data_IF_418291060474
#
_entry.id   IF_418291060474
#
_cell.length_a   1.000
_cell.length_b   1.000
_cell.length_c   1.000
_cell.angle_alpha   90.00
_cell.angle_beta   90.00
_cell.angle_gamma   90.00
#
_symmetry.space_group_name_H-M   'P 1'
#
loop_
_entity.id
_entity.type
_entity.pdbx_description
1 polymer ?
#
# COMPACT_ATOMS: atom_id res chain seq x y z
N UNK A 1 25.45 8.24 20.99
CA UNK A 1 23.83 8.36 21.50
C UNK A 1 23.59 8.46 19.91
N UNK A 2 22.49 7.35 19.08
CA UNK A 2 22.08 7.49 18.16
C UNK A 2 20.64 8.59 18.41
N UNK A 3 20.79 10.13 18.16
CA UNK A 3 18.94 10.52 17.88
C UNK A 3 18.08 9.97 17.27
N UNK A 4 16.78 9.55 18.22
CA UNK A 4 15.28 9.40 17.31
C UNK A 4 15.07 9.75 16.46
N UNK A 5 14.65 9.12 15.19
CA UNK A 5 14.18 9.57 14.11
C UNK A 5 12.59 11.09 14.59
N UNK A 6 12.86 11.94 15.21
CA UNK A 6 12.08 13.20 15.42
C UNK A 6 12.12 14.09 14.03
N UNK A 7 10.69 13.99 13.15
CA UNK A 7 10.41 14.95 11.78
C UNK A 7 10.04 14.00 10.66
N UNK A 8 9.97 12.68 10.83
CA UNK A 8 9.50 11.82 9.51
C UNK A 8 7.51 12.28 9.04
N UNK A 9 7.61 12.77 9.85
CA UNK A 9 5.74 12.46 9.27
C UNK A 9 6.03 14.39 8.92
N UNK A 10 7.51 15.62 9.64
CA UNK A 10 7.16 16.44 8.46
C UNK A 10 7.73 16.65 6.98
N UNK A 11 8.91 15.59 6.92
CA UNK A 11 9.37 15.25 5.88
C UNK A 11 8.13 14.38 4.87
N UNK A 12 7.02 13.67 5.19
CA UNK A 12 5.96 13.23 4.17
C UNK A 12 4.78 14.87 3.97
N UNK A 13 5.06 15.26 4.25
CA UNK A 13 4.22 16.94 4.32
C UNK A 13 4.75 17.55 3.28
N UNK A 14 6.04 17.68 3.85
CA UNK A 14 7.21 18.11 2.59
C UNK A 14 7.17 17.37 1.49
N UNK A 15 7.14 16.24 1.11
CA UNK A 15 7.23 15.48 -0.06
C UNK A 15 6.16 15.62 -1.06
N UNK A 16 4.79 14.85 0.42
CA UNK A 16 3.82 15.61 -0.86
C UNK A 16 3.09 16.94 -1.16
N UNK A 17 3.64 18.09 -0.23
CA UNK A 17 3.30 19.22 -0.83
C UNK A 17 4.47 19.51 -2.01
N UNK A 18 5.45 19.25 -2.33
CA UNK A 18 6.38 19.27 -3.31
C UNK A 18 5.78 18.12 -4.64
N UNK A 19 4.94 17.12 -4.37
CA UNK A 19 4.89 16.23 -4.97
C UNK A 19 2.97 16.91 -5.97
N UNK A 20 2.26 17.94 -5.09
CA UNK A 20 0.91 18.31 -5.18
C UNK A 20 2.03 19.48 -6.36
N UNK A 21 2.80 20.50 -6.04
CA UNK A 21 3.47 21.12 -6.95
C UNK A 21 3.76 20.99 -8.34
N UNK A 22 4.81 19.86 -8.67
CA UNK A 22 4.81 19.29 -9.47
C UNK A 22 4.28 18.59 -10.02
N UNK A 23 3.34 17.91 -9.51
CA UNK A 23 1.76 17.21 -10.52
C UNK A 23 1.32 18.46 -11.04
N UNK A 24 0.23 19.37 -10.32
CA UNK A 24 0.01 20.46 -10.97
C UNK A 24 0.14 21.40 -12.22
N UNK A 25 1.82 21.83 -11.63
CA UNK A 25 2.77 22.36 -12.56
C UNK A 25 3.13 21.30 -14.20
N UNK A 26 3.49 20.13 -13.71
CA UNK A 26 3.99 19.66 -15.37
C UNK A 26 2.33 18.99 -15.71
N UNK A 27 1.38 18.59 -15.62
CA UNK A 27 0.04 18.33 -15.81
C UNK A 27 -0.68 18.98 -16.37
N UNK A 28 -1.00 20.06 -15.50
CA UNK A 28 -1.84 20.78 -15.65
C UNK A 28 -1.50 22.28 -16.20
N UNK A 29 -0.23 22.85 -15.80
CA UNK A 29 0.69 23.99 -15.86
C UNK A 29 -0.35 25.13 -15.47
N UNK A 30 -1.07 24.65 -13.87
CA UNK A 30 -1.41 25.37 -12.57
C UNK A 30 -0.42 25.42 -11.63
N UNK A 31 0.59 26.35 -11.48
CA UNK A 31 1.08 26.67 -10.28
C UNK A 31 0.13 26.48 -9.03
N UNK A 32 0.28 25.82 -7.71
CA UNK A 32 -0.74 26.00 -6.58
C UNK A 32 0.22 26.98 -5.51
N UNK A 33 -0.69 27.85 -5.06
CA UNK A 33 0.27 29.06 -3.99
C UNK A 33 0.08 28.54 -2.65
N UNK A 34 1.26 28.22 -2.12
CA UNK A 34 1.71 28.26 -0.38
C UNK A 34 0.37 27.78 0.54
N UNK A 35 -0.39 28.85 0.06
CA UNK A 35 -1.77 28.92 1.10
C UNK A 35 -2.85 28.06 1.09
N UNK A 36 -2.86 27.68 -0.27
CA UNK A 36 -3.63 26.25 -0.60
C UNK A 36 -3.45 25.11 -0.34
N UNK A 37 -2.26 24.78 0.60
CA UNK A 37 -2.03 23.82 1.16
C UNK A 37 -1.50 23.79 2.45
N UNK A 38 -2.47 22.89 3.61
CA UNK A 38 -2.25 22.96 4.69
C UNK A 38 -1.61 21.39 5.17
N UNK A 39 -0.46 21.72 5.55
CA UNK A 39 0.63 20.67 6.23
C UNK A 39 0.16 20.04 7.69
N UNK A 40 -0.20 18.92 7.94
CA UNK A 40 -0.58 18.58 9.17
C UNK A 40 0.12 17.19 9.75
N UNK A 41 1.49 17.52 10.20
CA UNK A 41 2.49 15.97 10.74
C UNK A 41 2.03 15.93 12.14
N UNK A 42 1.62 14.38 11.33
CA UNK A 42 1.14 13.46 12.46
C UNK A 42 1.97 13.12 13.21
N UNK A 43 2.34 13.18 14.69
CA UNK A 43 3.57 12.43 15.30
C UNK A 43 2.97 12.24 16.41
N UNK A 44 3.18 10.93 16.80
CA UNK A 44 3.10 10.47 18.29
C UNK A 44 3.92 9.06 18.19
N UNK A 45 4.29 8.95 19.76
CA UNK A 45 5.25 7.26 19.92
C UNK A 45 4.05 6.42 20.62
N UNK A 46 4.66 5.28 20.67
CA UNK A 46 3.70 4.33 21.54
C UNK A 46 3.08 3.07 20.59
N UNK A 47 2.73 2.46 21.12
CA UNK A 47 1.37 1.53 20.75
C UNK A 47 0.44 2.21 19.57
N UNK A 48 -0.09 1.71 18.37
CA UNK A 48 -1.23 2.09 17.69
C UNK A 48 -2.56 2.63 17.96
N UNK A 49 -3.10 2.04 19.34
CA UNK A 49 -4.13 2.71 19.42
C UNK A 49 -3.89 3.67 20.69
N UNK A 50 -3.05 3.72 21.52
CA UNK A 50 -2.43 5.25 22.04
C UNK A 50 -2.48 6.47 20.71
N UNK A 51 -1.60 6.29 19.91
CA UNK A 51 -1.35 7.05 18.86
C UNK A 51 -2.60 7.27 18.16
N UNK A 52 -3.86 6.65 18.07
CA UNK A 52 -4.76 6.83 16.95
C UNK A 52 -5.70 7.93 18.34
N UNK A 53 -6.05 7.59 19.40
CA UNK A 53 -6.67 8.56 20.66
C UNK A 53 -5.65 9.89 20.44
N UNK A 54 -3.95 9.88 20.61
CA UNK A 54 -3.73 11.19 20.42
C UNK A 54 -4.11 11.98 19.54
N UNK A 55 -3.70 11.72 18.28
CA UNK A 55 -3.63 12.30 17.56
C UNK A 55 -4.39 12.54 16.78
N UNK A 56 -5.99 11.59 17.01
CA UNK A 56 -7.50 12.22 16.99
C UNK A 56 -7.78 13.48 17.77
N UNK A 57 -7.17 13.63 19.06
CA UNK A 57 -7.42 14.83 19.94
C UNK A 57 -6.94 15.83 19.45
N UNK A 58 -5.69 16.09 18.85
CA UNK A 58 -5.12 16.57 18.48
C UNK A 58 -5.59 17.27 16.44
N UNK A 59 -5.99 16.49 16.13
CA UNK A 59 -6.80 16.82 14.76
C UNK A 59 -8.11 17.60 15.44
N UNK A 60 -8.98 17.03 16.59
CA UNK A 60 -9.92 17.57 17.24
C UNK A 60 -9.68 18.63 17.47
N UNK A 61 -8.78 18.98 18.40
CA UNK A 61 -8.81 20.38 18.89
C UNK A 61 -7.96 21.78 17.65
N UNK A 62 -7.14 21.29 16.83
CA UNK A 62 -6.24 22.12 16.10
C UNK A 62 -6.53 22.35 14.45
N UNK A 63 -7.28 21.36 14.16
CA UNK A 63 -6.89 20.91 12.58
C UNK A 63 -8.53 20.72 12.20
N UNK A 64 -9.48 20.26 13.34
CA UNK A 64 -10.90 20.22 12.66
C UNK A 64 -11.78 20.84 11.77
N UNK A 65 -11.59 22.06 11.55
CA UNK A 65 -12.64 22.77 10.94
C UNK A 65 -11.66 23.21 9.69
N UNK A 66 -10.16 22.83 9.64
CA UNK A 66 -9.19 23.29 8.65
C UNK A 66 -9.77 21.91 8.04
N UNK A 67 -9.98 20.44 8.27
CA UNK A 67 -9.97 19.33 7.49
C UNK A 67 -11.67 19.03 6.82
N UNK A 68 -12.47 19.79 7.69
CA UNK A 68 -13.96 19.93 7.55
C UNK A 68 -13.79 20.74 6.14
N UNK A 69 -13.07 22.06 5.89
CA UNK A 69 -13.19 22.83 4.94
C UNK A 69 -12.28 22.44 3.62
N UNK A 70 -11.23 21.06 3.43
CA UNK A 70 -10.23 20.79 2.73
C UNK A 70 -11.57 20.41 1.30
N UNK A 71 -10.77 20.61 0.39
CA UNK A 71 -11.49 19.76 -0.94
C UNK A 71 -10.76 18.74 -1.36
N UNK A 72 -9.69 18.63 -0.94
CA UNK A 72 -9.20 17.31 -1.18
C UNK A 72 -8.19 16.70 0.10
N UNK A 73 -8.37 15.50 0.56
CA UNK A 73 -7.32 15.08 1.36
C UNK A 73 -6.36 14.21 0.94
N UNK A 74 -5.17 14.00 1.16
CA UNK A 74 -3.59 13.48 0.68
C UNK A 74 -2.97 12.78 2.32
N UNK A 75 -3.27 11.55 2.16
CA UNK A 75 -2.33 11.13 3.54
C UNK A 75 -1.36 10.09 3.43
N UNK A 76 -0.28 10.78 3.31
CA UNK A 76 1.31 9.82 4.18
C UNK A 76 1.57 8.98 4.95
N UNK A 77 1.69 7.67 4.65
CA UNK A 77 2.65 7.05 5.98
C UNK A 77 3.04 5.74 5.59
N UNK A 78 3.43 5.60 6.48
CA UNK A 78 4.85 4.35 6.70
C UNK A 78 4.67 3.44 7.54
N UNK A 79 5.06 2.03 7.64
CA UNK A 79 5.70 1.24 8.73
C UNK A 79 4.06 1.13 9.58
N UNK A 80 4.67 1.07 10.79
CA UNK A 80 3.51 1.35 12.28
C UNK A 80 2.66 2.36 11.91
N UNK A 81 2.76 2.97 11.39
CA UNK A 81 2.12 4.46 10.87
C UNK A 81 0.90 3.99 10.21
N UNK A 82 1.16 2.94 9.37
CA UNK A 82 -0.13 2.59 8.32
C UNK A 82 -1.28 2.07 9.59
N UNK A 83 -1.74 1.41 9.89
CA UNK A 83 -2.79 0.64 10.53
C UNK A 83 -2.91 1.79 11.99
N UNK A 84 -1.83 2.92 12.04
CA UNK A 84 -2.58 4.12 12.83
C UNK A 84 -3.23 5.17 12.24
N UNK A 85 -3.01 4.83 11.03
CA UNK A 85 -3.73 6.11 9.81
C UNK A 85 -4.91 5.11 9.42
N UNK A 86 -5.16 4.01 8.93
CA UNK A 86 -6.58 3.79 8.90
C UNK A 86 -7.39 3.30 9.55
N UNK A 87 -6.77 2.72 11.19
CA UNK A 87 -7.75 3.32 11.97
C UNK A 87 -8.08 4.98 12.44
N UNK A 88 -7.69 5.36 12.27
CA UNK A 88 -7.98 7.12 12.56
C UNK A 88 -8.94 7.77 11.46
N UNK A 89 -8.34 7.75 10.53
CA UNK A 89 -9.13 7.83 9.35
C UNK A 89 -10.35 7.29 9.07
N UNK A 90 -10.54 5.75 9.79
CA UNK A 90 -12.13 5.41 10.11
C UNK A 90 -12.52 6.52 11.08
N UNK A 91 -12.41 6.75 12.05
CA UNK A 91 -12.34 7.15 13.37
C UNK A 91 -13.26 8.76 12.99
N UNK A 92 -12.38 9.49 12.30
CA UNK A 92 -12.25 10.53 11.67
C UNK A 92 -13.82 10.75 10.21
N UNK A 93 -13.86 9.34 9.46
CA UNK A 93 -14.63 9.46 8.89
C UNK A 93 -16.23 9.10 9.69
N UNK A 94 -16.22 8.54 10.38
CA UNK A 94 -17.15 7.63 11.66
C UNK A 94 -17.69 9.42 12.00
N UNK A 95 -17.10 9.79 12.94
CA UNK A 95 -17.32 11.29 13.21
C UNK A 95 -17.75 12.30 12.84
N UNK A 96 -17.50 12.47 11.47
CA UNK A 96 -18.01 13.39 10.32
C UNK A 96 -17.31 14.37 10.22
N UNK A 97 -16.31 14.28 11.18
CA UNK A 97 -14.99 15.60 10.51
C UNK A 97 -14.08 15.30 9.30
N UNK A 98 -13.90 14.13 8.81
CA UNK A 98 -14.36 14.07 6.78
C UNK A 98 -15.49 13.41 6.01
N UNK A 99 -15.75 14.19 5.50
CA UNK A 99 -17.09 13.91 4.41
C UNK A 99 -16.95 13.58 3.02
N UNK A 100 -16.59 11.99 3.27
CA UNK A 100 -15.96 11.28 1.95
C UNK A 100 -17.05 11.38 0.39
N UNK A 101 -18.19 12.41 0.82
CA UNK A 101 -18.93 12.24 -0.53
C UNK A 101 -18.41 13.89 -0.94
N UNK A 102 -17.97 14.35 -0.34
CA UNK A 102 -17.70 16.36 -0.42
C UNK A 102 -15.88 15.57 -0.89
N UNK A 103 -15.43 15.20 0.15
CA UNK A 103 -13.75 15.19 -0.15
C UNK A 103 -13.05 13.78 -0.73
N UNK A 104 -12.59 14.06 -1.67
CA UNK A 104 -11.43 12.92 -2.72
C UNK A 104 -10.47 12.42 -1.52
N UNK A 105 -10.47 11.44 -0.96
CA UNK A 105 -9.19 11.37 -0.15
C UNK A 105 -8.16 9.93 -1.10
N UNK A 106 -7.07 10.25 -0.96
CA UNK A 106 -5.85 9.04 -1.41
C UNK A 106 -4.54 8.95 -0.13
N UNK A 107 -4.80 7.81 0.23
CA UNK A 107 -4.06 7.44 1.26
C UNK A 107 -3.19 6.25 0.86
N UNK A 108 -1.22 7.30 1.01
CA UNK A 108 -0.58 6.69 0.69
C UNK A 108 0.45 5.92 1.38
N UNK A 109 0.65 4.43 2.03
CA UNK A 109 1.25 3.74 2.72
C UNK A 109 2.05 3.05 2.13
N UNK A 110 3.40 3.76 2.55
CA UNK A 110 4.77 3.18 2.42
C UNK A 110 5.23 2.22 2.95
N UNK A 111 5.88 0.91 2.86
CA UNK A 111 6.61 -0.14 3.81
C UNK A 111 5.58 -0.98 4.66
N UNK A 112 4.04 -0.27 4.54
CA UNK A 112 2.89 -0.99 5.42
C UNK A 112 3.18 -2.10 6.18
N UNK A 113 3.53 -2.38 7.99
CA UNK A 113 3.30 -3.37 8.58
C UNK A 113 2.13 -4.32 8.29
N UNK A 114 1.05 -4.38 7.96
CA UNK A 114 0.16 -5.04 7.34
C UNK A 114 0.07 -6.38 7.96
N UNK A 115 0.81 -7.11 8.06
CA UNK A 115 0.95 -8.60 8.25
C UNK A 115 2.81 -9.15 8.79
N UNK A 116 2.61 -7.82 9.62
CA UNK A 116 4.29 -7.62 10.22
C UNK A 116 4.95 -7.61 9.64
N UNK A 117 6.64 -7.38 10.64
CA UNK A 117 7.76 -7.20 10.07
C UNK A 117 8.25 -8.86 9.44
N UNK A 118 9.22 -8.86 9.42
CA UNK A 118 10.19 -10.66 8.74
C UNK A 118 10.17 -11.42 10.15
N UNK A 119 9.36 -12.38 10.40
CA UNK A 119 9.28 -13.23 11.09
C UNK A 119 10.45 -13.88 11.94
N UNK A 120 11.61 -13.79 10.84
CA UNK A 120 12.98 -14.08 11.28
C UNK A 120 13.59 -13.16 12.49
N UNK A 121 13.14 -11.51 12.29
CA UNK A 121 13.06 -10.76 13.15
C UNK A 121 12.79 -11.17 14.56
N UNK A 122 11.84 -11.65 15.17
CA UNK A 122 11.06 -11.87 16.02
C UNK A 122 12.13 -12.44 16.97
N UNK A 123 13.16 -12.92 16.92
CA UNK A 123 14.68 -13.79 17.60
C UNK A 123 15.70 -12.17 17.86
N UNK A 124 15.65 -11.91 17.24
CA UNK A 124 16.70 -11.14 17.28
C UNK A 124 17.30 -10.00 18.14
N UNK A 125 18.40 -10.34 18.83
CA UNK A 125 19.36 -9.30 19.67
C UNK A 125 19.11 -8.01 19.34
N UNK A 126 19.17 -7.27 18.34
CA UNK A 126 18.87 -6.04 18.36
C UNK A 126 18.05 -5.36 17.95
N UNK A 127 16.86 -6.48 17.69
CA UNK A 127 15.02 -5.85 18.27
C UNK A 127 15.10 -5.91 19.35
N UNK A 128 15.36 -6.78 20.63
CA UNK A 128 15.54 -7.10 21.85
C UNK A 128 15.97 -5.48 22.38
N UNK A 129 17.46 -5.66 22.02
CA UNK A 129 17.99 -4.36 22.70
C UNK A 129 17.02 -3.06 22.73
N UNK A 130 16.64 -2.54 21.86
CA UNK A 130 15.60 -1.63 21.20
C UNK A 130 14.20 -1.20 21.95
N UNK A 131 13.80 -2.77 23.05
CA UNK A 131 12.44 -3.17 23.30
C UNK A 131 11.99 -1.71 23.95
N UNK A 132 11.12 -0.90 23.49
CA UNK A 132 9.80 -0.33 23.08
C UNK A 132 8.30 -1.32 23.54
N UNK A 133 7.56 -0.97 23.72
CA UNK A 133 6.38 -1.48 23.40
C UNK A 133 5.44 -1.79 22.35
N UNK A 134 5.61 -0.35 21.83
CA UNK A 134 5.68 0.03 20.41
C UNK A 134 6.10 -1.28 19.66
N UNK A 135 7.23 -1.63 19.80
CA UNK A 135 8.05 -2.76 18.95
C UNK A 135 7.76 -4.41 18.94
N UNK A 136 7.23 -4.14 20.04
CA UNK A 136 6.72 -6.10 20.53
C UNK A 136 5.19 -6.29 19.67
N UNK A 137 4.48 -4.77 19.79
CA UNK A 137 3.29 -5.17 19.18
C UNK A 137 3.40 -5.42 17.64
N UNK A 138 4.27 -4.73 16.65
CA UNK A 138 4.58 -4.58 15.44
C UNK A 138 4.40 -6.53 14.67
N UNK A 139 4.69 -7.55 16.16
CA UNK A 139 4.82 -8.79 15.52
C UNK A 139 2.85 -9.24 15.94
N UNK A 140 2.50 -8.94 16.41
CA UNK A 140 0.78 -8.90 16.49
C UNK A 140 0.31 -8.91 15.41
N UNK A 141 0.56 -8.39 14.24
CA UNK A 141 0.62 -8.24 12.88
C UNK A 141 0.53 -9.43 12.14
N UNK A 142 1.63 -10.33 12.42
CA UNK A 142 1.91 -11.59 12.01
C UNK A 142 1.09 -12.89 11.75
N UNK A 143 -0.12 -12.61 12.85
CA UNK A 143 -1.53 -13.30 12.86
C UNK A 143 -2.97 -12.31 12.90
N UNK A 144 -3.55 -12.56 11.23
CA UNK A 144 -4.74 -12.04 11.66
C UNK A 144 -5.90 -11.50 12.61
N UNK A 145 -5.86 -12.85 13.49
CA UNK A 145 -6.79 -12.73 14.59
C UNK A 145 -6.07 -12.15 15.71
N UNK A 146 -5.09 -11.79 15.43
CA UNK A 146 -4.90 -11.04 17.04
C UNK A 146 -5.56 -9.45 16.66
N UNK A 147 -5.61 -9.17 18.34
CA UNK A 147 -6.78 -7.98 18.37
C UNK A 147 -6.75 -6.50 17.45
N UNK A 148 -5.23 -6.41 17.35
CA UNK A 148 -5.09 -4.97 16.60
C UNK A 148 -5.03 -5.08 15.59
N UNK A 149 -4.39 -6.65 14.84
CA UNK A 149 -4.81 -7.07 12.97
C UNK A 149 -6.53 -7.04 12.77
N UNK A 150 -7.38 -7.38 13.59
CA UNK A 150 -8.35 -7.37 13.28
C UNK A 150 -9.24 -5.74 13.30
N UNK A 151 -8.69 -5.09 14.25
CA UNK A 151 -8.85 -3.52 14.47
C UNK A 151 -8.57 -2.98 12.92
N UNK A 152 -7.58 -2.84 12.52
CA UNK A 152 -6.62 -2.51 11.44
C UNK A 152 -7.64 -3.39 9.97
N UNK A 153 -7.67 -4.52 9.91
CA UNK A 153 -8.05 -4.75 8.59
C UNK A 153 -9.90 -4.33 8.49
N UNK A 154 -10.46 -4.20 9.79
CA UNK A 154 -11.91 -3.79 9.66
C UNK A 154 -11.73 -2.08 9.48
N UNK A 155 -11.01 -1.76 10.12
CA UNK A 155 -10.38 -0.20 9.33
C UNK A 155 -9.95 0.23 7.87
N UNK A 156 -9.36 -0.81 7.57
CA UNK A 156 -9.39 -0.54 6.18
C UNK A 156 -10.44 -1.36 5.33
N UNK A 157 -10.64 -2.01 5.49
CA UNK A 157 -12.17 -2.40 4.76
C UNK A 157 -13.31 -1.16 4.70
N UNK A 158 -13.35 -0.56 5.79
CA UNK A 158 -14.53 0.54 6.13
C UNK A 158 -13.97 1.74 5.19
N UNK A 159 -12.61 2.03 5.30
CA UNK A 159 -12.10 3.15 4.77
C UNK A 159 -12.25 3.09 3.20
N UNK A 160 -12.00 1.65 2.25
CA UNK A 160 -11.77 1.10 1.06
C UNK A 160 -13.50 1.20 0.46
N UNK A 161 -14.11 1.05 1.63
CA UNK A 161 -16.06 0.96 1.62
C UNK A 161 -16.52 2.35 1.25
N UNK A 162 -15.77 3.11 2.24
CA UNK A 162 -15.91 4.66 2.21
C UNK A 162 -14.87 5.77 1.06
N UNK A 163 -15.06 4.76 -0.30
CA UNK A 163 -14.89 5.38 -0.78
C UNK A 163 -13.06 6.13 -1.05
N UNK A 164 -12.63 5.66 0.21
CA UNK A 164 -10.84 6.30 -0.16
C UNK A 164 -10.33 5.20 -1.00
N UNK A 165 -9.44 5.98 -1.98
CA UNK A 165 -8.60 5.51 -2.81
C UNK A 165 -6.96 5.18 -1.92
N UNK A 166 -6.14 4.06 -1.90
CA UNK A 166 -5.39 3.65 -1.39
C UNK A 166 -4.25 2.96 -2.37
N UNK A 167 -3.04 3.71 -1.65
CA UNK A 167 -1.91 3.62 -2.92
C UNK A 167 -1.12 2.61 -1.59
N UNK A 168 -0.79 1.24 -2.06
CA UNK A 168 0.08 0.59 -1.38
C UNK A 168 1.40 0.32 -1.78
N UNK A 169 2.71 1.14 -1.02
CA UNK A 169 4.00 0.83 -1.59
C UNK A 169 5.29 -0.13 -1.00
N UNK A 170 5.43 -0.90 -1.73
CA UNK A 170 6.29 -1.70 -0.70
C UNK A 170 7.80 -1.45 -1.14
N UNK A 171 8.97 -1.80 -0.70
CA UNK A 171 10.14 -1.62 -1.24
C UNK A 171 10.76 -2.93 -1.80
N UNK A 172 11.38 -3.09 -2.77
CA UNK A 172 12.17 -4.21 -3.32
C UNK A 172 12.68 -5.12 -2.47
N UNK A 173 13.96 -4.16 -1.82
CA UNK A 173 14.77 -4.57 -0.66
C UNK A 173 14.97 -4.12 0.67
N UNK A 174 13.26 -4.14 0.93
CA UNK A 174 13.11 -3.65 2.43
C UNK A 174 13.82 -4.95 3.22
N UNK A 175 14.63 -4.37 4.31
CA UNK A 175 15.03 -5.45 5.27
C UNK A 175 14.26 -5.50 6.72
N UNK A 176 13.46 -4.72 6.71
CA UNK A 176 12.23 -5.06 7.86
C UNK A 176 10.60 -5.39 7.48
N UNK A 177 10.30 -5.17 6.19
CA UNK A 177 9.15 -5.39 5.87
C UNK A 177 8.90 -6.09 4.72
N UNK A 178 8.63 -7.21 5.21
CA UNK A 178 8.14 -7.98 3.78
C UNK A 178 7.58 -7.45 2.61
N UNK A 179 7.57 -7.83 1.45
CA UNK A 179 6.91 -7.46 0.33
C UNK A 179 5.19 -7.23 0.29
N UNK A 180 5.01 -8.95 0.76
CA UNK A 180 3.57 -9.06 1.34
C UNK A 180 2.86 -8.60 2.23
N UNK A 181 3.89 -7.74 3.25
CA UNK A 181 3.13 -7.21 4.60
C UNK A 181 2.95 -5.56 3.60
N UNK A 182 3.65 -5.25 2.88
CA UNK A 182 3.34 -3.50 2.51
C UNK A 182 2.72 -3.50 1.59
N UNK A 183 2.45 -4.36 0.63
CA UNK A 183 1.38 -4.18 -0.19
C UNK A 183 -0.17 -4.84 0.15
N UNK A 184 -0.12 -5.74 1.27
CA UNK A 184 -1.48 -6.32 2.14
C UNK A 184 -1.89 -7.27 1.51
N UNK A 185 -1.21 -8.27 1.13
CA UNK A 185 -1.38 -9.66 0.23
C UNK A 185 -2.94 -10.22 0.43
N UNK A 186 -3.29 -9.80 1.70
CA UNK A 186 -4.67 -10.24 1.92
C UNK A 186 -5.88 -9.56 2.38
N UNK A 187 -6.00 -8.08 1.59
CA UNK A 187 -7.13 -7.62 1.08
C UNK A 187 -7.23 -7.19 -0.44
N UNK A 188 -8.45 -7.47 -1.19
CA UNK A 188 -8.92 -7.23 -2.64
C UNK A 188 -9.96 -5.98 -2.15
N UNK A 189 -9.66 -4.88 -3.31
CA UNK A 189 -10.32 -3.74 -3.35
C UNK A 189 -10.25 -3.08 -4.51
N UNK A 190 -10.89 -3.17 -5.43
CA UNK A 190 -11.30 -2.24 -6.35
C UNK A 190 -10.31 -0.22 -6.18
N UNK A 191 -10.43 -0.20 -4.85
CA UNK A 191 -9.77 1.10 -4.56
C UNK A 191 -8.17 1.50 -4.07
N UNK A 192 -7.38 -0.23 -4.33
CA UNK A 192 -6.32 -0.29 -3.73
C UNK A 192 -5.17 -0.35 -5.23
N UNK A 193 -4.30 0.32 -5.28
CA UNK A 193 -3.47 0.23 -6.50
C UNK A 193 -2.20 0.09 -5.65
N UNK A 194 -1.62 -0.90 -6.15
CA UNK A 194 -0.23 -1.46 -4.92
C UNK A 194 0.90 -1.06 -6.33
N UNK A 195 2.23 -1.00 -5.91
CA UNK A 195 3.36 -0.43 -6.27
C UNK A 195 4.34 -0.98 -6.02
N UNK A 196 5.34 -1.13 -6.19
CA UNK A 196 6.95 -1.40 -5.70
C UNK A 196 7.89 -0.16 -6.00
N UNK A 197 8.72 0.15 -4.73
CA UNK A 197 9.90 1.04 -5.26
C UNK A 197 10.97 -0.01 -5.13
N UNK A 198 11.88 0.11 -6.25
CA UNK A 198 13.03 -0.10 -6.64
C UNK A 198 13.95 0.68 -6.80
N UNK A 199 15.20 0.53 -5.96
CA UNK A 199 16.13 1.42 -5.64
C UNK A 199 17.03 1.36 -7.37
N UNK A 200 17.64 3.01 -7.60
CA UNK A 200 17.92 2.75 -8.71
C UNK A 200 19.26 2.17 -8.96
N UNK A 201 20.10 1.77 -7.71
CA UNK A 201 21.06 1.21 -7.74
C UNK A 201 20.94 -0.32 -8.26
N UNK A 202 19.90 -0.88 -7.89
CA UNK A 202 19.55 -2.09 -7.86
C UNK A 202 18.82 -2.45 -9.47
N UNK A 203 18.48 -1.25 -9.52
CA UNK A 203 17.41 -1.12 -11.17
C UNK A 203 18.01 -1.37 -12.40
N UNK A 204 17.68 -2.54 -12.63
CA UNK A 204 18.41 -3.29 -14.04
C UNK A 204 16.98 -3.22 -15.13
N UNK A 205 17.06 -2.31 -16.13
CA UNK A 205 16.52 -2.98 -17.45
C UNK A 205 16.54 -3.94 -17.92
N UNK A 206 15.48 -5.07 -18.12
CA UNK A 206 15.14 -6.16 -18.28
C UNK A 206 15.63 -7.04 -17.39
N UNK A 207 15.78 -6.68 -16.22
CA UNK A 207 15.75 -7.99 -15.08
C UNK A 207 14.28 -8.46 -15.00
N UNK A 208 14.80 -10.14 -15.21
CA UNK A 208 13.53 -11.25 -14.91
C UNK A 208 12.43 -10.96 -13.55
N UNK A 209 13.55 -10.57 -12.75
CA UNK A 209 13.04 -10.57 -11.32
C UNK A 209 12.39 -9.26 -10.90
N UNK A 210 12.46 -8.14 -11.29
CA UNK A 210 11.83 -6.91 -11.76
C UNK A 210 10.78 -7.23 -12.41
N UNK A 211 10.83 -7.62 -13.56
CA UNK A 211 9.41 -7.35 -14.44
C UNK A 211 8.49 -8.56 -13.95
N UNK A 212 9.34 -9.67 -13.26
CA UNK A 212 8.09 -10.92 -12.88
C UNK A 212 7.03 -10.12 -11.68
N UNK A 213 8.23 -9.30 -10.32
CA UNK A 213 7.63 -8.55 -9.35
C UNK A 213 6.43 -7.77 -9.98
N UNK A 214 6.98 -6.95 -10.56
CA UNK A 214 5.75 -5.68 -11.43
C UNK A 214 4.47 -6.57 -12.18
N UNK A 215 4.69 -7.26 -12.60
CA UNK A 215 3.73 -8.50 -13.54
C UNK A 215 3.23 -8.41 -12.69
N UNK A 216 3.48 -9.81 -10.99
CA UNK A 216 2.44 -10.09 -10.08
C UNK A 216 2.17 -8.70 -9.47
N UNK A 217 2.12 -7.93 -9.19
CA UNK A 217 1.80 -6.93 -9.09
C UNK A 217 0.47 -5.74 -9.90
N UNK A 218 0.70 -6.24 -11.28
CA UNK A 218 -0.26 -5.59 -11.85
C UNK A 218 -1.63 -6.74 -12.00
N UNK A 219 -0.90 -7.91 -11.96
CA UNK A 219 -2.21 -9.14 -11.78
C UNK A 219 -2.95 -8.42 -10.82
N UNK A 220 -2.61 -7.94 -8.99
CA UNK A 220 -3.20 -7.75 -8.41
C UNK A 220 -4.39 -6.69 -8.67
N UNK A 221 -3.39 -5.50 -9.24
CA UNK A 221 -4.15 -4.44 -9.23
C UNK A 221 -5.31 -4.85 -10.24
N UNK A 222 -5.32 -5.38 -11.77
CA UNK A 222 -6.45 -5.56 -12.42
C UNK A 222 -7.14 -6.60 -11.82
N UNK A 223 -7.48 -7.16 -10.26
CA UNK A 223 -8.13 -8.25 -9.72
C UNK A 223 -8.02 -9.63 -9.91
N UNK A 224 -6.91 -10.34 -10.70
CA UNK A 224 -6.34 -11.29 -11.49
C UNK A 224 -5.25 -11.87 -9.70
N UNK A 225 -5.22 -13.05 -9.76
CA UNK A 225 -4.79 -13.92 -8.50
C UNK A 225 -2.89 -13.56 -8.95
N UNK A 226 -1.87 -13.57 -8.41
CA UNK A 226 -0.43 -13.87 -8.46
C UNK A 226 -0.38 -15.21 -7.94
N UNK A 227 -1.33 -15.94 -7.09
CA UNK A 227 -1.10 -17.35 -6.37
C UNK A 227 -0.66 -17.46 -5.57
N UNK A 228 -0.59 -16.43 -4.64
CA UNK A 228 0.36 -16.05 -3.69
C UNK A 228 1.96 -16.17 -3.96
N UNK A 229 2.20 -15.77 -5.14
CA UNK A 229 3.75 -15.52 -5.61
C UNK A 229 4.53 -14.55 -4.98
N UNK A 230 3.68 -13.67 -4.88
CA UNK A 230 4.55 -12.18 -4.20
C UNK A 230 4.37 -12.92 -2.65
N UNK A 231 3.76 -13.78 -1.81
CA UNK A 231 4.07 -13.76 -0.65
C UNK A 231 4.88 -14.80 -0.73
N UNK A 232 5.94 -15.72 -1.27
CA UNK A 232 6.94 -16.87 -1.17
C UNK A 232 7.99 -16.13 -1.92
N UNK A 233 7.79 -14.94 -2.84
CA UNK A 233 9.03 -13.91 -3.26
C UNK A 233 9.81 -13.12 -2.16
N UNK A 234 8.92 -12.79 -1.30
CA UNK A 234 9.10 -11.94 -0.84
C UNK A 234 10.59 -12.36 0.55
N UNK A 235 10.54 -13.44 0.93
CA UNK A 235 11.26 -13.67 1.93
C UNK A 235 12.70 -14.01 1.23
N UNK A 236 13.06 -13.82 -0.50
CA UNK A 236 14.08 -13.81 -1.54
C UNK A 236 14.65 -12.26 -1.73
N UNK A 237 14.05 -11.44 -0.92
CA UNK A 237 13.89 -9.57 -1.58
C UNK A 237 14.51 -9.47 -0.62
N UNK A 238 14.12 -10.01 0.51
CA UNK A 238 14.92 -9.50 2.20
C UNK A 238 16.25 -8.56 2.17
N UNK A 239 16.10 -7.35 1.98
CA UNK A 239 16.93 -6.59 2.11
C UNK A 239 18.38 -7.00 3.39
N UNK A 240 19.90 -6.48 3.41
CA UNK A 240 20.66 -6.69 4.14
C UNK A 240 20.30 -5.43 5.86
N UNK A 241 19.92 -6.12 6.72
CA UNK A 241 19.67 -5.56 7.76
C UNK A 241 21.05 -4.93 8.29
N UNK A 242 22.27 -5.36 7.71
CA UNK A 242 23.65 -4.29 8.52
C UNK A 242 23.32 -3.23 7.41
N UNK A 243 22.90 -3.09 5.93
CA UNK A 243 23.17 -2.25 5.06
C UNK A 243 22.92 -1.29 5.83
N UNK A 244 23.82 0.29 5.96
CA UNK A 244 23.99 1.71 6.17
C UNK A 244 22.73 2.30 5.69
N UNK A 245 21.99 1.77 4.35
CA UNK A 245 20.83 2.72 3.72
C UNK A 245 20.39 1.24 2.95
N UNK A 246 19.02 0.85 4.07
CA UNK A 246 18.21 0.00 3.76
C UNK A 246 16.98 0.96 3.13
N UNK A 247 16.12 -0.84 1.99
CA UNK A 247 14.71 -0.06 1.21
C UNK A 247 13.59 0.44 2.14
N UNK A 248 13.94 0.14 3.37
CA UNK A 248 12.82 0.37 4.04
C UNK A 248 12.59 2.02 4.16
N UNK A 249 13.50 2.74 4.38
CA UNK A 249 13.39 4.50 4.77
C UNK A 249 13.84 4.88 3.29
N UNK A 250 14.16 4.61 1.95
CA UNK A 250 14.22 4.71 0.50
C UNK A 250 13.32 5.42 -0.01
N UNK A 251 12.01 4.36 0.36
CA UNK A 251 10.81 4.75 -0.50
C UNK A 251 10.50 5.79 0.10
N UNK A 252 10.27 6.53 0.86
CA UNK A 252 9.67 7.86 1.46
C UNK A 252 10.86 9.17 1.24
N UNK A 253 12.37 8.56 0.75
CA UNK A 253 12.80 9.51 0.32
C UNK A 253 12.64 10.09 -1.64
N UNK A 254 12.06 9.10 -1.92
CA UNK A 254 11.76 9.32 -3.71
C UNK A 254 10.32 9.85 -3.78
N UNK A 255 10.55 11.03 -4.52
CA UNK A 255 9.31 11.78 -4.93
C UNK A 255 7.98 11.36 -5.72
N UNK A 256 8.70 10.20 -7.09
CA UNK A 256 7.87 10.14 -7.61
C UNK A 256 6.85 8.79 -6.72
N UNK A 257 6.83 8.52 -5.76
CA UNK A 257 6.42 7.52 -4.74
C UNK A 257 5.00 8.48 -4.15
N UNK A 258 5.53 9.90 -3.70
CA UNK A 258 4.31 10.79 -3.84
C UNK A 258 3.65 11.29 -4.74
N UNK A 259 3.92 11.23 -6.05
CA UNK A 259 3.41 11.62 -7.28
C UNK A 259 2.34 10.31 -7.62
N UNK A 260 2.87 9.16 -7.50
CA UNK A 260 1.50 7.67 -7.68
C UNK A 260 0.08 8.75 -7.29
N UNK A 261 -0.23 8.68 -5.37
CA UNK A 261 -1.24 9.05 -5.25
C UNK A 261 -1.85 10.17 -5.80
N UNK A 262 -1.13 11.01 -6.41
CA UNK A 262 -2.25 12.34 -7.19
C UNK A 262 -2.45 11.94 -8.77
N UNK A 263 -1.77 10.78 -9.10
CA UNK A 263 -2.00 10.23 -10.40
C UNK A 263 -3.31 9.36 -10.66
N UNK A 264 -3.37 8.49 -9.38
CA UNK A 264 -4.51 7.47 -8.91
C UNK A 264 -5.55 8.08 -8.98
N UNK A 265 -5.49 9.11 -7.90
CA UNK A 265 -6.48 10.23 -7.71
C UNK A 265 -6.84 10.64 -8.67
N UNK A 266 -6.49 11.27 -9.51
CA UNK A 266 -6.71 12.09 -10.77
C UNK A 266 -7.21 11.97 -12.03
N UNK A 267 -6.24 11.01 -12.16
CA UNK A 267 -6.21 10.16 -13.73
C UNK A 267 -7.44 9.08 -13.73
N UNK A 268 -7.29 7.92 -12.63
CA UNK A 268 -8.65 6.73 -12.38
C UNK A 268 -9.98 7.68 -12.30
N UNK A 269 -11.11 7.08 -13.09
CA UNK A 269 -12.46 7.32 -12.73
C UNK A 269 -12.68 6.78 -11.38
N UNK A 270 -13.44 7.63 -10.71
CA UNK A 270 -13.58 7.45 -9.65
C UNK A 270 -14.32 5.54 -9.49
N UNK A 271 -14.59 5.18 -8.22
CA UNK A 271 -15.05 3.65 -8.45
C UNK A 271 -16.62 4.17 -7.80
N UNK A 272 -17.50 3.88 -9.04
CA UNK A 272 -18.85 4.72 -9.25
C UNK A 272 -19.31 5.72 -9.68
N UNK A 273 -21.00 6.37 -9.65
CA UNK A 273 -21.10 7.56 -9.76
C UNK A 273 -20.31 8.69 -8.51
N UNK A 274 -19.19 9.33 -9.22
CA UNK A 274 -18.95 10.72 -8.19
C UNK A 274 -19.85 11.68 -8.96
N UNK A 275 -20.80 11.95 -7.62
CA UNK A 275 -21.52 13.05 -7.60
C UNK A 275 -20.81 13.94 -6.75
N UNK A 276 -20.15 14.73 -7.09
CA UNK A 276 -19.29 15.84 -6.63
C UNK A 276 -20.72 16.57 -6.22
N UNK A 277 -21.55 16.83 -5.13
CA UNK A 277 -22.35 17.39 -4.52
C UNK A 277 -21.74 19.05 -4.85
N UNK A 278 -22.61 19.90 -5.76
CA UNK A 278 -22.09 21.02 -5.66
C UNK A 278 -22.79 22.09 -4.33
N UNK A 279 -22.14 22.24 -3.86
CA UNK A 279 -22.58 23.02 -3.13
C UNK A 279 -24.35 23.79 -2.61
N UNK A 280 -24.89 23.64 -3.78
CA UNK A 280 -26.38 24.31 -4.00
C UNK A 280 -27.63 22.92 -3.71
N UNK A 281 -27.02 21.85 -3.77
CA UNK A 281 -27.62 20.71 -3.47
C UNK A 281 -27.59 20.41 -1.96
N UNK A 282 -27.00 20.77 -0.82
CA UNK A 282 -27.54 20.62 0.04
C UNK A 282 -28.98 21.08 0.41
N UNK A 283 -29.20 22.00 0.01
CA UNK A 283 -30.70 22.36 0.34
C UNK A 283 -31.79 21.58 -0.62
N UNK A 284 -31.22 21.20 -1.28
CA UNK A 284 -32.71 20.01 -2.46
C UNK A 284 -32.67 18.69 -1.79
N UNK A 285 -31.71 17.96 -0.16
CA UNK A 285 -32.03 16.66 0.15
C UNK A 285 -32.91 16.49 0.58
N UNK A 286 -34.62 17.13 0.53
CA UNK A 286 -35.45 16.44 1.20
C UNK A 286 -36.65 16.47 0.62
N UNK A 287 -35.63 15.32 -0.46
CA UNK A 287 -37.32 14.90 -1.88
C UNK A 287 -36.17 14.19 -2.59
N UNK A 288 -35.78 12.63 -2.10
CA UNK A 288 -35.36 11.80 -2.73
C UNK A 288 -36.39 10.74 -3.68
N UNK A 289 -36.34 10.61 -5.33
CA UNK A 289 -37.20 9.98 -5.80
C UNK A 289 -36.47 8.68 -5.61
N UNK A 290 -37.91 7.31 -5.67
CA UNK A 290 -37.81 6.30 -5.90
C UNK A 290 -36.58 5.62 -7.09
N UNK A 291 -36.18 6.31 -8.28
CA UNK A 291 -35.23 5.93 -8.65
C UNK A 291 -33.75 5.95 -8.42
N UNK A 292 -33.39 6.31 -7.35
CA UNK A 292 -32.11 7.13 -6.90
C UNK A 292 -31.62 5.76 -5.77
N UNK A 293 -32.44 5.54 -5.38
CA UNK A 293 -32.34 4.26 -4.50
C UNK A 293 -31.43 3.28 -5.41
N UNK A 294 -31.87 2.83 -6.72
CA UNK A 294 -32.09 1.98 -7.09
C UNK A 294 -30.04 1.97 -7.74
N UNK A 295 -29.94 2.97 -8.23
CA UNK A 295 -28.61 3.12 -8.54
C UNK A 295 -27.71 3.25 -7.13
N UNK A 296 -27.73 4.10 -6.31
CA UNK A 296 -27.21 3.61 -4.73
C UNK A 296 -26.32 2.23 -4.38
N UNK A 297 -27.46 1.26 -5.17
CA UNK A 297 -27.40 -0.40 -4.76
C UNK A 297 -26.36 -1.07 -5.20
N UNK A 298 -25.66 -0.22 -6.40
CA UNK A 298 -24.52 -0.70 -7.10
C UNK A 298 -22.99 -0.60 -6.42
N UNK A 299 -23.02 -0.01 -5.91
CA UNK A 299 -21.96 0.63 -4.73
C UNK A 299 -21.75 -0.45 -3.36
N UNK A 300 -23.02 -0.19 -2.63
CA UNK A 300 -22.65 -1.10 -1.69
C UNK A 300 -22.12 -2.25 -1.94
N UNK A 301 -22.33 -3.40 -3.27
CA UNK A 301 -22.22 -4.37 -3.36
C UNK A 301 -20.32 -4.76 -3.73
N UNK A 302 -19.72 -3.84 -3.79
CA UNK A 302 -18.28 -4.65 -3.79
C UNK A 302 -17.65 -4.02 -2.27
N UNK A 303 -17.71 -5.09 -1.50
CA UNK A 303 -16.65 -5.31 -0.44
C UNK A 303 -15.68 -6.19 -0.40
N UNK A 304 -14.55 -4.93 0.42
CA UNK A 304 -13.13 -5.77 0.42
C UNK A 304 -13.52 -6.93 1.03
N UNK A 305 -12.54 -7.74 0.05
CA UNK A 305 -11.93 -9.50 0.55
C UNK A 305 -10.76 -9.17 1.20
N UNK A 306 -11.42 -10.12 2.94
CA UNK A 306 -10.38 -10.15 3.91
C UNK A 306 -10.12 -11.50 3.90
N UNK A 307 -8.94 -11.82 3.35
CA UNK A 307 -8.11 -13.55 3.57
C UNK A 307 -7.53 -12.94 4.58
N UNK A 308 -7.97 -14.21 5.47
CA UNK A 308 -6.35 -14.33 6.70
C UNK A 308 -5.81 -14.76 6.66
N UNK A 309 -4.36 -14.46 7.19
CA UNK A 309 -2.86 -14.43 7.08
C UNK A 309 -2.39 -14.51 8.30
N UNK A 310 -1.68 -15.72 8.28
CA UNK A 310 -0.96 -16.05 9.14
C UNK A 310 0.79 -15.90 8.31
N UNK A 311 1.87 -15.17 8.99
CA UNK A 311 3.61 -14.99 8.57
C UNK A 311 3.79 -16.13 9.50
N UNK A 312 4.78 -16.93 7.91
CA UNK A 312 5.35 -18.21 8.76
C UNK A 312 6.75 -17.81 8.08
N UNK A 313 8.06 -18.35 9.47
CA UNK A 313 9.11 -18.23 9.99
C UNK A 313 9.52 -19.08 8.61
N UNK A 314 8.92 -20.09 8.07
CA UNK A 314 9.37 -21.24 6.85
C UNK A 314 8.46 -20.91 5.70
N UNK A 315 8.47 -20.30 4.38
CA UNK A 315 7.34 -20.83 3.59
C UNK A 315 7.67 -22.42 2.79
N UNK A 316 6.94 -23.29 2.44
CA UNK A 316 6.63 -24.39 1.73
C UNK A 316 7.64 -23.84 0.58
N UNK A 317 8.68 -24.25 0.15
CA UNK A 317 8.87 -24.11 -1.17
C UNK A 317 8.43 -24.37 -2.51
N UNK A 318 7.66 -25.72 -2.41
CA UNK A 318 6.59 -25.45 -3.37
C UNK A 318 5.75 -24.95 -3.92
N UNK A 319 5.76 -23.98 -3.14
CA UNK A 319 4.75 -23.01 -3.47
C UNK A 319 5.19 -21.70 -4.69
N UNK A 320 6.21 -21.95 -5.05
CA UNK A 320 7.19 -20.82 -5.78
C UNK A 320 6.55 -21.31 -7.16
N UNK A 321 7.17 -22.86 -7.83
CA UNK A 321 6.35 -23.37 -9.10
C UNK A 321 4.84 -23.35 -9.46
N UNK A 322 4.02 -23.70 -8.46
CA UNK A 322 2.96 -23.79 -8.63
C UNK A 322 2.09 -22.66 -8.77
N UNK A 323 2.52 -20.98 -8.32
CA UNK A 323 1.87 -20.25 -8.50
C UNK A 323 2.11 -20.26 -9.90
N UNK A 324 3.58 -19.35 -9.95
CA UNK A 324 3.60 -19.39 -11.72
C UNK A 324 2.95 -20.40 -12.61
N UNK A 325 2.82 -21.43 -12.36
CA UNK A 325 1.90 -22.26 -13.02
C UNK A 325 0.48 -21.85 -13.27
N UNK A 326 0.14 -21.26 -12.04
CA UNK A 326 -1.15 -20.77 -11.97
C UNK A 326 -1.41 -19.87 -12.79
N UNK A 327 -0.58 -18.67 -12.69
CA UNK A 327 -0.55 -17.27 -13.50
C UNK A 327 -0.05 -17.53 -14.85
N UNK A 328 0.42 -18.91 -15.34
CA UNK A 328 1.07 -19.25 -17.13
C UNK A 328 -0.10 -20.13 -17.26
N UNK A 329 -1.18 -20.74 -16.76
CA UNK A 329 -2.09 -21.35 -17.36
C UNK A 329 -3.74 -20.40 -16.80
N UNK A 330 -3.54 -19.62 -16.09
CA UNK A 330 -4.86 -18.49 -16.41
C UNK A 330 -5.51 -18.15 -17.37
N UNK A 331 -6.60 -18.33 -18.22
CA UNK A 331 -7.29 -18.50 -19.00
C UNK A 331 -7.47 -16.65 -19.24
N UNK A 332 -7.40 -16.18 -17.87
CA UNK A 332 -8.34 -14.56 -18.13
C UNK A 332 -6.89 -13.76 -17.99
N UNK A 333 -5.43 -14.40 -18.20
CA UNK A 333 -4.22 -13.70 -18.50
C UNK A 333 -4.11 -14.30 -19.91
N UNK A 334 -4.25 -15.26 -20.48
CA UNK A 334 -3.64 -15.68 -21.44
C UNK A 334 -4.61 -14.90 -22.98
N UNK A 335 -6.16 -14.75 -22.22
CA UNK A 335 -6.84 -14.14 -23.32
C UNK A 335 -6.48 -12.63 -23.31
N UNK A 336 -5.66 -12.24 -22.85
CA UNK A 336 -5.57 -10.57 -22.65
C UNK A 336 -4.15 -10.48 -23.61
N UNK A 337 -4.29 -9.78 -24.56
CA UNK A 337 -2.97 -9.48 -25.50
C UNK A 337 -2.35 -9.11 -24.52
N UNK A 338 -2.15 -7.84 -23.63
CA UNK A 338 -1.09 -7.40 -23.16
C UNK A 338 -0.73 -7.87 -21.78
N UNK A 339 -1.15 -8.85 -21.22
CA UNK A 339 -0.55 -10.06 -19.82
C UNK A 339 -0.36 -11.22 -20.93
N UNK A 340 -0.99 -11.59 -21.86
CA UNK A 340 0.04 -12.70 -22.95
C UNK A 340 1.21 -12.27 -23.25
N UNK A 341 1.30 -10.79 -23.56
CA UNK A 341 2.68 -10.68 -24.29
C UNK A 341 3.82 -10.69 -23.10
N UNK A 342 3.25 -9.77 -22.18
CA UNK A 342 4.14 -9.57 -20.86
C UNK A 342 4.76 -11.19 -20.53
N UNK A 343 3.82 -12.40 -20.52
CA UNK A 343 4.22 -13.31 -20.19
C UNK A 343 5.26 -13.99 -21.38
N UNK A 344 5.25 -13.76 -22.72
CA UNK A 344 6.42 -14.27 -23.18
C UNK A 344 7.58 -13.59 -23.51
N UNK A 345 7.54 -12.37 -22.51
CA UNK A 345 8.79 -11.60 -22.27
C UNK A 345 9.56 -11.89 -21.21
N UNK A 346 8.86 -12.55 -20.69
CA UNK A 346 8.75 -12.90 -19.04
C UNK A 346 9.66 -14.20 -19.01
N UNK A 347 9.28 -15.43 -19.91
CA UNK A 347 9.94 -16.83 -20.52
C UNK A 347 11.05 -16.31 -21.14
N UNK A 348 11.30 -15.20 -21.88
CA UNK A 348 12.44 -15.01 -22.61
C UNK A 348 13.58 -14.36 -21.82
N UNK A 349 13.45 -13.72 -20.71
CA UNK A 349 14.16 -13.00 -20.06
C UNK A 349 14.74 -14.36 -18.88
N UNK A 350 13.64 -14.94 -18.60
CA UNK A 350 14.21 -16.21 -17.70
C UNK A 350 15.22 -16.94 -18.15
N UNK A 351 14.59 -17.59 -19.49
CA UNK A 351 15.56 -18.36 -20.48
C UNK A 351 17.45 -17.36 -20.04
N UNK A 352 17.29 -16.53 -20.14
CA UNK A 352 18.66 -15.20 -20.53
C UNK A 352 19.01 -15.19 -19.02
N UNK A 353 18.15 -15.15 -17.90
CA UNK A 353 18.63 -14.91 -16.08
C UNK A 353 19.39 -15.78 -15.67
N UNK A 354 21.05 -15.37 -15.78
CA UNK A 354 21.77 -16.43 -15.05
C UNK A 354 21.75 -15.77 -13.74
N UNK A 355 21.40 -15.92 -12.91
CA UNK A 355 21.68 -15.07 -11.22
C UNK A 355 23.61 -15.56 -10.55
N UNK A 356 23.64 -14.62 -9.98
CA UNK A 356 24.85 -15.61 -9.54
C UNK A 356 24.68 -15.57 -7.88
N UNK A 357 23.68 -15.11 -7.18
CA UNK A 357 23.80 -15.48 -5.70
C UNK A 357 23.50 -16.63 -5.52
N UNK A 358 23.52 -17.77 -4.32
CA UNK A 358 22.70 -18.64 -4.05
C UNK A 358 21.30 -18.49 -3.83
N UNK A 359 21.29 -17.56 -3.59
CA UNK A 359 19.77 -17.03 -2.85
C UNK A 359 18.66 -17.21 -4.55
N UNK A 360 19.70 -16.49 -5.13
CA UNK A 360 18.96 -16.67 -6.57
C UNK A 360 18.88 -17.48 -7.33
N UNK A 361 19.95 -18.59 -7.28
CA UNK A 361 20.02 -19.79 -7.95
C UNK A 361 19.24 -20.95 -7.89
N UNK A 362 18.70 -21.00 -6.43
CA UNK A 362 18.01 -21.09 -5.86
C UNK A 362 16.54 -21.08 -6.54
N UNK A 363 15.98 -19.82 -6.14
CA UNK A 363 15.00 -19.48 -6.87
C UNK A 363 14.47 -19.47 -8.85
N UNK A 364 15.64 -19.30 -9.43
CA UNK A 364 15.67 -19.85 -10.40
C UNK A 364 15.37 -21.74 -11.13
N UNK A 365 16.28 -22.25 -9.97
CA UNK A 365 16.33 -23.92 -9.95
C UNK A 365 14.48 -24.00 -9.51
N UNK A 366 13.91 -23.82 -8.41
CA UNK A 366 12.14 -23.85 -8.04
C UNK A 366 11.59 -23.25 -9.25
N UNK A 367 11.78 -22.44 -10.47
CA UNK A 367 11.40 -22.20 -11.44
C UNK A 367 11.48 -22.75 -12.74
N UNK A 368 12.40 -23.29 -12.73
CA UNK A 368 12.84 -24.56 -13.91
C UNK A 368 11.89 -24.97 -14.91
N UNK A 369 10.68 -25.91 -13.64
CA UNK A 369 9.39 -26.50 -14.04
C UNK A 369 8.64 -25.54 -15.28
N UNK A 370 8.76 -23.94 -15.44
CA UNK A 370 8.32 -23.30 -16.56
C UNK A 370 8.98 -23.52 -17.88
N UNK A 371 10.15 -24.00 -17.89
CA UNK A 371 10.57 -24.58 -19.31
C UNK A 371 9.58 -25.75 -19.56
N UNK A 372 9.20 -27.01 -18.88
CA UNK A 372 8.90 -27.92 -19.71
C UNK A 372 7.27 -28.03 -20.02
N UNK A 373 6.95 -26.56 -20.14
CA UNK A 373 5.54 -26.47 -21.24
C UNK A 373 5.89 -26.47 -22.42
N UNK A 374 7.07 -26.55 -23.05
CA UNK A 374 7.99 -26.80 -24.48
C UNK A 374 7.52 -28.94 -24.48
#
# INVERSE_FOLDING_TARGET
MVGEPTGTSIKFCEQMTAAVKKYFEHTHSITIPDESIVNIPLQWEGKVLERVEKLYSFIESDYKKVIEGADIILWATHSQGTPVSAILLRKLIEEGIIQVNRQPICMLAMAGISHGPFPSLKGNLLVKYFEADAARELFDFMDSNSDISVQYREAMAYILQNKVKTVLVGSMQDQVVPLYSAIMSGISHPSILRAVYIDGHIYTKDDFLIRLITFALRLLNVGLSDHGFLIHISEVLAGNLYAWEGGHSTVYEELDVFMLPLQYLFETRPIGQFEILKPASLLSQRVSDARDRAKEKVLDKVKARLDPFQAKLRLNPFHLPWAMRGIWDDPRILNDDTLSSELDTLQNLFDKWNPTSARLKEIKFRLEPLKARL
#
